data_IF_106153217560
#
_entry.id   IF_106153217560
#
_cell.length_a   1.000
_cell.length_b   1.000
_cell.length_c   1.000
_cell.angle_alpha   90.00
_cell.angle_beta   90.00
_cell.angle_gamma   90.00
#
_symmetry.space_group_name_H-M   'P 1'
#
loop_
_entity.id
_entity.type
_entity.pdbx_description
1 polymer ?
#
# COMPACT_ATOMS: atom_id res chain seq x y z
N UNK A 1 -2.44 -25.04 -33.93
CA UNK A 1 -1.55 -24.79 -33.03
C UNK A 1 -0.44 -24.09 -32.66
N UNK A 2 -0.68 -23.02 -32.31
CA UNK A 2 1.09 -22.48 -31.75
C UNK A 2 1.28 -22.19 -30.52
N UNK A 3 2.20 -22.31 -30.62
CA UNK A 3 3.87 -22.71 -29.41
C UNK A 3 3.62 -21.88 -28.69
N UNK A 4 3.92 -22.08 -27.54
CA UNK A 4 4.29 -21.84 -26.04
C UNK A 4 5.24 -20.19 -26.28
N UNK A 5 4.85 -19.37 -25.71
CA UNK A 5 5.75 -18.68 -25.33
C UNK A 5 6.64 -18.33 -23.93
N UNK A 6 7.45 -18.60 -24.16
CA UNK A 6 8.86 -18.59 -22.85
C UNK A 6 8.80 -17.50 -21.80
N UNK A 7 8.79 -17.52 -20.54
CA UNK A 7 8.91 -16.45 -19.70
C UNK A 7 9.66 -14.75 -20.20
N UNK A 8 9.17 -13.69 -19.73
CA UNK A 8 9.54 -12.41 -20.54
C UNK A 8 10.72 -12.15 -19.67
N UNK A 9 11.57 -11.94 -19.84
CA UNK A 9 12.80 -11.20 -19.28
C UNK A 9 12.14 -9.75 -18.77
N UNK A 10 12.13 -9.51 -17.70
CA UNK A 10 11.81 -7.99 -17.26
C UNK A 10 13.38 -7.68 -17.05
N UNK A 11 13.45 -6.35 -18.30
CA UNK A 11 14.98 -5.54 -18.48
C UNK A 11 14.72 -5.29 -17.03
N UNK A 12 16.29 -5.11 -16.64
CA UNK A 12 17.30 -4.71 -15.68
C UNK A 12 17.76 -3.18 -16.03
N UNK A 13 16.67 -2.41 -16.07
CA UNK A 13 17.34 -0.85 -17.18
C UNK A 13 16.74 -0.14 -15.85
N UNK A 14 16.03 -0.03 -14.52
CA UNK A 14 15.79 1.10 -14.09
C UNK A 14 16.70 1.04 -12.89
N UNK A 15 17.79 2.06 -13.25
CA UNK A 15 19.09 2.21 -12.47
C UNK A 15 19.09 4.20 -12.19
N UNK A 16 18.63 4.43 -11.12
CA UNK A 16 18.52 5.82 -10.79
C UNK A 16 19.13 6.21 -9.44
N UNK A 17 20.03 6.89 -8.77
CA UNK A 17 20.88 6.83 -7.59
C UNK A 17 20.13 7.40 -6.51
N UNK A 18 20.10 6.83 -5.54
CA UNK A 18 19.91 7.29 -4.04
C UNK A 18 20.03 6.59 -3.31
N UNK A 19 20.85 6.63 -2.05
CA UNK A 19 21.06 5.63 -1.04
C UNK A 19 20.17 5.18 -0.22
N UNK A 20 19.50 4.45 -0.56
CA UNK A 20 18.85 3.24 0.43
C UNK A 20 18.62 2.24 -0.25
N UNK A 21 18.52 0.95 0.10
CA UNK A 21 18.21 -0.30 -0.25
C UNK A 21 17.31 -0.70 -0.92
N UNK A 22 17.09 -0.29 -2.00
CA UNK A 22 15.71 -0.36 -2.81
C UNK A 22 15.51 -1.79 -3.28
N UNK A 23 14.95 -2.94 -1.86
CA UNK A 23 14.58 -4.06 -2.62
C UNK A 23 13.16 -4.54 -3.27
N UNK A 24 14.09 -4.45 -4.65
CA UNK A 24 12.94 -5.13 -5.47
C UNK A 24 12.51 -6.21 -5.32
N UNK A 25 11.15 -6.61 -4.80
CA UNK A 25 10.73 -7.76 -4.85
C UNK A 25 9.60 -8.22 -5.38
N UNK A 26 9.15 -9.64 -5.59
CA UNK A 26 8.17 -10.19 -6.45
C UNK A 26 7.35 -11.30 -5.57
N UNK A 27 6.10 -10.98 -5.74
CA UNK A 27 5.13 -11.87 -4.75
C UNK A 27 3.77 -12.48 -6.19
N UNK A 28 3.14 -13.11 -5.84
CA UNK A 28 1.61 -13.59 -6.26
C UNK A 28 0.88 -13.17 -5.12
N UNK A 29 -0.37 -12.78 -6.24
CA UNK A 29 -1.76 -12.16 -5.56
C UNK A 29 -2.23 -12.91 -3.86
N UNK A 30 -1.30 -14.13 -4.28
CA UNK A 30 -1.95 -15.48 -3.13
C UNK A 30 -1.25 -14.85 -1.88
N UNK A 31 -0.07 -14.86 -1.98
CA UNK A 31 0.95 -13.95 -0.59
C UNK A 31 0.51 -12.53 -0.56
N UNK A 32 0.18 -11.40 -1.50
CA UNK A 32 -0.50 -10.47 -0.90
C UNK A 32 -1.63 -10.70 -0.18
N UNK A 33 -2.48 -11.47 -0.61
CA UNK A 33 -3.63 -11.67 0.20
C UNK A 33 -3.31 -12.01 1.64
N UNK A 34 -2.74 -13.17 1.93
CA UNK A 34 -2.25 -13.77 2.64
C UNK A 34 -1.42 -12.34 4.44
N UNK A 35 -0.07 -12.18 3.50
CA UNK A 35 0.32 -10.96 4.09
C UNK A 35 0.23 -9.59 3.69
N UNK A 36 -0.50 -9.02 3.38
CA UNK A 36 -0.78 -7.57 3.13
C UNK A 36 -0.86 -6.42 3.98
N UNK A 37 -0.68 -6.79 5.18
CA UNK A 37 0.01 -5.99 6.18
C UNK A 37 1.51 -5.02 6.39
N UNK A 38 1.78 -6.87 5.94
CA UNK A 38 3.57 -6.61 6.17
C UNK A 38 4.45 -6.27 5.17
N UNK A 39 3.61 -6.34 3.96
CA UNK A 39 3.70 -6.20 2.89
C UNK A 39 3.90 -4.72 2.34
N UNK A 40 2.43 -4.19 3.44
CA UNK A 40 2.28 -2.24 3.07
C UNK A 40 3.46 -2.02 4.19
N UNK A 41 3.78 -2.28 4.96
CA UNK A 41 4.72 -1.99 5.83
C UNK A 41 6.30 -1.78 5.06
N UNK A 42 6.96 -3.05 4.53
CA UNK A 42 7.63 -3.17 3.82
C UNK A 42 8.02 -2.24 2.25
N UNK A 43 6.46 -2.05 1.55
CA UNK A 43 6.45 -0.44 1.04
C UNK A 43 6.03 0.65 1.36
N UNK A 44 5.96 0.94 2.46
CA UNK A 44 6.36 2.13 3.42
C UNK A 44 7.56 2.63 3.76
N UNK A 45 8.02 1.37 4.13
CA UNK A 45 9.83 1.74 4.18
C UNK A 45 10.96 1.87 2.82
N UNK A 46 9.98 1.76 1.77
CA UNK A 46 10.50 2.16 0.55
C UNK A 46 11.11 0.99 -0.04
N UNK A 47 10.23 -0.28 0.40
CA UNK A 47 10.27 -1.17 -0.45
C UNK A 47 9.68 -1.31 -2.40
N UNK A 48 9.77 -2.10 -3.63
CA UNK A 48 8.91 -2.06 -4.38
C UNK A 48 8.72 -3.23 -4.71
N UNK A 49 7.37 -3.88 -4.46
CA UNK A 49 7.05 -4.74 -4.61
C UNK A 49 6.04 -5.38 -6.07
N UNK A 50 6.29 -6.00 -6.73
CA UNK A 50 5.98 -6.95 -8.16
C UNK A 50 4.70 -7.57 -7.90
N UNK A 51 3.61 -7.09 -7.82
CA UNK A 51 2.11 -8.50 -7.91
C UNK A 51 2.36 -9.15 -8.95
N UNK A 52 2.70 -10.49 -9.13
CA UNK A 52 1.87 -11.08 -9.83
C UNK A 52 0.95 -12.26 -9.91
N UNK A 53 -0.65 -12.34 -10.96
CA UNK A 53 -0.58 -13.13 -11.06
C UNK A 53 -0.87 -14.08 -12.36
N UNK A 54 -0.85 -15.28 -11.87
CA UNK A 54 -0.47 -16.41 -12.89
C UNK A 54 1.05 -16.15 -13.17
N UNK A 55 1.70 -16.12 -12.96
CA UNK A 55 3.04 -15.16 -13.43
C UNK A 55 2.81 -14.29 -14.17
N UNK A 56 1.71 -13.01 -13.98
CA UNK A 56 2.15 -12.19 -15.32
C UNK A 56 2.02 -11.03 -14.33
N UNK A 57 2.91 -9.93 -14.48
CA UNK A 57 2.46 -8.99 -13.60
C UNK A 57 1.58 -8.11 -13.55
N UNK A 58 0.77 -7.88 -12.68
CA UNK A 58 -0.43 -7.08 -12.86
C UNK A 58 -0.58 -6.07 -11.82
N UNK A 59 0.41 -5.25 -11.01
CA UNK A 59 0.07 -4.20 -10.56
C UNK A 59 1.62 -4.00 -9.14
N UNK A 60 2.22 -3.02 -8.59
CA UNK A 60 3.32 -2.89 -7.95
C UNK A 60 2.72 -2.34 -6.99
N UNK A 61 3.07 -2.77 -5.58
CA UNK A 61 2.90 -2.00 -4.01
C UNK A 61 4.45 -0.94 -3.84
N UNK A 62 3.94 0.19 -3.66
CA UNK A 62 5.18 1.05 -2.93
C UNK A 62 4.62 2.02 -2.13
N UNK A 63 5.88 2.77 -1.59
CA UNK A 63 5.42 4.00 -0.85
C UNK A 63 4.96 4.90 -1.95
N UNK A 64 4.12 5.46 -1.52
CA UNK A 64 2.67 6.44 -2.10
C UNK A 64 3.56 8.00 -2.47
N UNK A 65 3.61 8.23 -3.37
CA UNK A 65 4.52 9.24 -3.83
C UNK A 65 3.34 10.26 -3.96
N UNK A 66 3.75 11.54 -3.50
CA UNK A 66 2.54 12.61 -3.19
C UNK A 66 1.72 13.07 -4.53
N UNK A 67 3.24 12.86 -5.08
CA UNK A 67 2.48 13.13 -6.61
C UNK A 67 1.23 13.12 -7.73
N UNK A 68 0.70 12.05 -7.05
CA UNK A 68 -0.86 11.83 -7.20
C UNK A 68 -1.65 10.80 -6.38
N UNK A 69 -1.56 11.79 -4.83
CA UNK A 69 -2.32 11.40 -3.96
C UNK A 69 -3.08 12.83 -4.05
N UNK A 70 -4.32 12.85 -4.27
CA UNK A 70 -5.27 13.81 -4.09
C UNK A 70 -5.67 13.74 -2.48
N UNK A 71 -5.21 15.32 -2.00
CA UNK A 71 -5.33 15.22 -0.93
C UNK A 71 -6.17 16.42 -0.41
N UNK A 72 -7.79 15.98 -0.06
CA UNK A 72 -8.95 17.27 -0.13
C UNK A 72 -8.16 18.27 1.23
N UNK A 73 -9.01 19.04 1.16
CA UNK A 73 -8.95 20.35 2.28
C UNK A 73 -9.14 19.46 3.19
N UNK A 74 -9.52 19.42 3.74
CA UNK A 74 -10.25 18.39 5.40
C UNK A 74 -9.34 17.30 5.49
N UNK A 75 -8.27 16.81 5.13
CA UNK A 75 -7.83 15.47 5.42
C UNK A 75 -7.11 16.01 6.92
N UNK A 76 -7.05 15.32 7.90
CA UNK A 76 -6.63 15.04 9.20
C UNK A 76 -7.57 15.85 10.08
N UNK A 77 -8.81 16.88 9.56
CA UNK A 77 -9.41 18.10 9.96
C UNK A 77 -10.62 17.58 10.63
N UNK A 78 -11.40 16.64 9.52
CA UNK A 78 -12.96 16.18 9.11
C UNK A 78 -12.22 14.76 10.36
N UNK A 79 -13.42 15.02 11.58
CA UNK A 79 -14.39 14.53 12.61
C UNK A 79 -15.02 13.24 11.79
N UNK A 80 -15.04 12.12 12.13
CA UNK A 80 -16.49 11.33 12.03
C UNK A 80 -17.26 11.52 12.79
N UNK A 81 -18.64 11.41 12.11
CA UNK A 81 -19.75 11.86 12.60
C UNK A 81 -20.50 10.55 12.66
N UNK A 82 -21.26 10.31 13.83
CA UNK A 82 -22.30 9.02 13.73
C UNK A 82 -23.57 9.64 13.14
N UNK A 83 -23.90 8.75 11.83
CA UNK A 83 -25.25 8.28 11.45
C UNK A 83 -26.56 8.05 12.28
N UNK A 84 -25.61 7.12 13.03
CA UNK A 84 -26.60 6.21 13.97
C UNK A 84 -26.15 6.37 15.35
N UNK A 85 -26.41 7.07 16.13
CA UNK A 85 -25.91 6.82 18.29
C UNK A 85 -26.42 5.79 18.85
N UNK A 86 -27.53 5.09 18.77
CA UNK A 86 -28.25 4.21 19.70
C UNK A 86 -27.46 2.81 19.44
N UNK A 87 -27.43 2.69 18.38
CA UNK A 87 -26.65 1.08 18.38
C UNK A 87 -25.58 0.57 18.81
N UNK A 88 -24.59 1.92 18.76
CA UNK A 88 -23.23 1.36 19.08
C UNK A 88 -22.48 2.62 20.01
N UNK A 89 -23.08 3.49 20.41
CA UNK A 89 -22.67 4.66 20.93
C UNK A 89 -22.18 5.39 20.66
N UNK A 90 -21.29 5.26 19.65
CA UNK A 90 -20.32 5.98 18.38
C UNK A 90 -18.67 5.22 18.78
N UNK A 91 -18.88 4.07 19.76
CA UNK A 91 -17.65 3.68 20.22
C UNK A 91 -16.83 2.89 19.24
N UNK A 92 -17.47 2.54 18.06
CA UNK A 92 -16.74 2.48 16.66
C UNK A 92 -16.07 3.39 15.81
N UNK A 93 -16.42 4.35 15.80
CA UNK A 93 -15.59 5.47 15.88
C UNK A 93 -14.53 6.15 16.20
N UNK A 94 -14.28 5.93 17.88
CA UNK A 94 -13.18 6.25 18.38
C UNK A 94 -12.47 5.34 18.64
N UNK A 95 -12.41 4.13 18.00
CA UNK A 95 -11.80 3.02 17.24
C UNK A 95 -10.91 3.43 16.18
N UNK A 96 -11.51 3.87 15.09
CA UNK A 96 -11.46 4.37 13.81
C UNK A 96 -10.44 5.73 14.20
N UNK A 97 -10.34 6.58 15.40
CA UNK A 97 -9.80 7.40 15.47
C UNK A 97 -8.90 7.66 16.50
N UNK A 98 -9.19 6.26 16.98
CA UNK A 98 -7.14 6.12 17.72
C UNK A 98 -6.64 5.72 16.49
N UNK A 99 -7.44 4.37 15.16
CA UNK A 99 -5.83 4.63 14.46
C UNK A 99 -5.88 5.73 13.26
N UNK A 100 -6.33 6.92 12.86
CA UNK A 100 -5.61 7.64 12.68
C UNK A 100 -4.73 8.35 13.12
N UNK A 101 -4.55 8.65 14.81
CA UNK A 101 -3.56 9.08 15.83
C UNK A 101 -2.42 8.57 15.38
N UNK A 102 -1.94 9.64 14.82
CA UNK A 102 -0.04 9.10 14.47
C UNK A 102 0.72 9.54 15.18
N UNK A 103 1.07 7.90 15.32
CA UNK A 103 2.65 8.26 16.80
C UNK A 103 3.29 9.26 16.14
N UNK A 104 3.79 10.44 16.90
CA UNK A 104 4.20 11.50 16.28
C UNK A 104 3.78 12.83 16.55
N UNK A 105 2.71 13.31 16.31
CA UNK A 105 1.98 14.62 16.29
C UNK A 105 2.16 15.00 17.89
N UNK A 106 3.25 15.10 18.68
CA UNK A 106 3.51 16.03 19.60
C UNK A 106 2.86 17.33 19.34
N UNK A 107 2.11 17.82 20.67
CA UNK A 107 2.06 18.91 20.64
C UNK A 107 2.80 19.11 21.93
#
# INVERSE_FOLDING_TARGET
MPRIRGPVPIDSRFRTASGYFLAVKTISIDELKRNLSSLVDEAAAGARIFITRHRRPVATLSAADMEHVHIGPRFGRGALKPLLRAPTQGKYLEVLQDDRRTPGARR
#
